data_IF_904774884670
#
_entry.id   IF_904774884670
#
_cell.length_a   1.000
_cell.length_b   1.000
_cell.length_c   1.000
_cell.angle_alpha   90.00
_cell.angle_beta   90.00
_cell.angle_gamma   90.00
#
_symmetry.space_group_name_H-M   'P 1'
#
loop_
_entity.id
_entity.type
_entity.pdbx_description
1 polymer ?
#
# COMPACT_ATOMS: atom_id res chain seq x y z
N UNK A 1 22.36 10.57 -3.46
CA UNK A 1 21.58 9.90 -5.07
C UNK A 1 22.90 8.82 -5.87
N UNK A 2 22.54 7.30 -5.77
CA UNK A 2 23.28 6.71 -5.40
C UNK A 2 23.38 6.29 -7.40
N UNK A 3 25.06 6.03 -7.81
CA UNK A 3 25.52 5.78 -8.82
C UNK A 3 24.35 4.90 -9.78
N UNK A 4 23.94 4.14 -9.19
CA UNK A 4 22.79 3.28 -10.53
C UNK A 4 21.30 3.71 -10.14
N UNK A 5 20.86 5.19 -9.75
CA UNK A 5 20.04 6.00 -10.20
C UNK A 5 20.36 6.76 -11.11
N UNK A 6 21.27 7.42 -11.31
CA UNK A 6 21.51 8.09 -12.15
C UNK A 6 21.50 7.24 -13.61
N UNK A 7 22.11 6.56 -13.79
CA UNK A 7 22.23 5.44 -14.73
C UNK A 7 21.11 5.32 -15.25
N UNK A 8 20.05 4.62 -14.40
CA UNK A 8 18.73 4.56 -14.82
C UNK A 8 17.68 5.89 -15.36
N UNK A 9 18.03 6.97 -14.37
CA UNK A 9 17.43 8.18 -14.72
C UNK A 9 17.72 8.37 -16.60
N UNK A 10 19.29 8.32 -16.92
CA UNK A 10 19.52 8.57 -17.83
C UNK A 10 19.46 7.45 -18.69
N UNK A 11 19.20 6.34 -18.69
CA UNK A 11 18.44 5.35 -19.32
C UNK A 11 16.60 5.77 -19.99
N UNK A 12 16.62 6.21 -18.55
CA UNK A 12 14.74 6.25 -18.88
C UNK A 12 14.39 7.77 -19.91
N UNK A 13 15.45 8.63 -19.93
CA UNK A 13 15.53 9.76 -20.96
C UNK A 13 15.98 9.71 -22.27
N UNK A 14 16.40 8.45 -22.78
CA UNK A 14 16.53 7.68 -24.54
C UNK A 14 15.27 7.66 -24.67
N UNK A 15 15.28 7.97 -26.14
CA UNK A 15 14.39 7.93 -27.17
C UNK A 15 13.95 6.09 -27.22
N UNK A 16 12.54 6.03 -27.23
CA UNK A 16 12.15 4.75 -26.98
C UNK A 16 13.04 3.26 -27.64
N UNK A 17 13.53 3.88 -28.81
CA UNK A 17 14.25 2.81 -29.41
C UNK A 17 15.41 2.56 -29.34
N UNK A 18 16.26 3.53 -28.73
CA UNK A 18 17.39 3.79 -27.82
C UNK A 18 17.30 2.84 -26.23
N UNK A 19 16.11 2.92 -25.53
CA UNK A 19 15.69 2.39 -24.13
C UNK A 19 15.93 1.10 -24.70
N UNK A 20 14.94 0.42 -25.80
CA UNK A 20 14.73 -1.06 -26.23
C UNK A 20 15.76 -1.73 -26.25
N UNK A 21 16.86 -1.38 -27.04
CA UNK A 21 18.19 -1.87 -27.43
C UNK A 21 19.06 -1.64 -26.02
N UNK A 22 19.37 -0.69 -25.30
CA UNK A 22 19.61 -0.94 -23.98
C UNK A 22 18.74 -2.12 -22.81
N UNK A 23 17.56 -2.01 -23.10
CA UNK A 23 16.72 -2.92 -22.09
C UNK A 23 17.20 -4.76 -22.41
N UNK A 24 17.07 -4.83 -24.35
CA UNK A 24 17.32 -5.94 -24.57
C UNK A 24 19.12 -6.90 -24.44
N UNK A 25 19.86 -5.58 -24.17
CA UNK A 25 21.31 -6.08 -24.15
C UNK A 25 21.15 -6.55 -22.98
N UNK A 26 20.38 -6.04 -21.92
CA UNK A 26 20.43 -6.28 -20.19
C UNK A 26 19.65 -7.63 -19.89
N UNK A 27 19.42 -7.74 -20.64
CA UNK A 27 18.17 -9.26 -20.86
C UNK A 27 18.98 -10.39 -21.37
N UNK A 28 19.85 -10.13 -22.52
CA UNK A 28 20.90 -10.84 -23.09
C UNK A 28 22.26 -11.15 -22.47
N UNK A 29 22.45 -10.35 -20.89
CA UNK A 29 23.32 -10.44 -19.97
C UNK A 29 22.87 -10.99 -18.63
N UNK A 30 21.74 -11.53 -18.61
CA UNK A 30 20.77 -11.76 -17.62
C UNK A 30 21.09 -11.20 -16.36
N UNK A 31 20.83 -9.44 -16.67
CA UNK A 31 21.15 -8.66 -16.11
C UNK A 31 19.48 -8.05 -15.23
N UNK A 32 18.50 -9.21 -14.97
CA UNK A 32 17.02 -9.42 -14.66
C UNK A 32 16.99 -7.81 -13.95
N UNK A 33 17.27 -7.80 -12.87
CA UNK A 33 17.48 -6.60 -11.69
C UNK A 33 17.48 -5.16 -12.86
N UNK A 34 18.19 -5.17 -13.53
CA UNK A 34 18.43 -3.97 -14.54
C UNK A 34 17.55 -3.75 -14.91
N UNK A 35 16.71 -4.85 -15.80
CA UNK A 35 15.88 -4.63 -16.53
C UNK A 35 14.63 -4.54 -15.82
N UNK A 36 14.38 -4.78 -14.91
CA UNK A 36 13.06 -4.41 -13.72
C UNK A 36 13.23 -2.83 -13.42
N UNK A 37 14.39 -2.42 -12.93
CA UNK A 37 14.39 -1.02 -12.62
C UNK A 37 14.48 -0.32 -13.71
N UNK A 38 14.49 -0.61 -14.91
CA UNK A 38 14.34 0.14 -16.26
C UNK A 38 12.87 0.12 -16.70
N UNK A 39 12.19 -0.66 -16.79
CA UNK A 39 11.13 -1.18 -17.16
C UNK A 39 10.19 -0.25 -16.27
N UNK A 40 10.64 0.10 -14.67
CA UNK A 40 9.45 0.39 -13.57
C UNK A 40 9.43 2.11 -13.61
N UNK A 41 10.82 2.86 -13.91
CA UNK A 41 11.42 3.58 -13.99
C UNK A 41 10.72 4.51 -15.26
N UNK A 42 10.70 3.84 -16.28
CA UNK A 42 10.11 3.93 -17.48
C UNK A 42 8.77 4.13 -17.41
N UNK A 43 8.33 3.30 -17.20
CA UNK A 43 6.49 3.20 -16.81
C UNK A 43 6.10 4.27 -15.88
N UNK A 44 7.05 4.73 -15.12
CA UNK A 44 6.36 5.88 -13.84
C UNK A 44 7.00 7.35 -14.61
N UNK A 45 7.54 7.21 -16.26
CA UNK A 45 7.88 8.95 -16.67
C UNK A 45 6.27 9.11 -17.06
N UNK A 46 6.30 10.89 -17.43
CA UNK A 46 5.41 11.38 -17.52
C UNK A 46 4.29 10.63 -18.70
N UNK A 47 4.75 10.49 -19.63
CA UNK A 47 4.27 9.67 -20.88
C UNK A 47 2.97 8.98 -20.84
N UNK A 48 3.40 7.68 -19.41
CA UNK A 48 2.42 6.72 -19.24
C UNK A 48 1.15 7.93 -18.45
N UNK A 49 1.15 8.93 -18.13
CA UNK A 49 -0.12 9.78 -17.69
C UNK A 49 -0.62 10.39 -18.91
N UNK A 50 -0.45 10.27 -19.72
CA UNK A 50 -0.88 10.84 -21.43
C UNK A 50 -1.50 9.27 -22.10
N UNK A 51 -1.22 8.44 -22.06
CA UNK A 51 -1.89 7.25 -22.54
C UNK A 51 -3.10 7.09 -22.93
N UNK A 52 -3.01 6.98 -24.49
CA UNK A 52 -4.43 6.97 -25.38
C UNK A 52 -4.68 6.13 -25.58
N UNK A 53 -5.96 5.59 -26.49
CA UNK A 53 -6.29 4.29 -26.74
C UNK A 53 -5.76 3.89 -28.11
N UNK A 54 -4.94 4.68 -28.92
CA UNK A 54 -3.79 4.36 -29.92
C UNK A 54 -2.95 3.57 -29.15
N UNK A 55 -2.55 4.00 -27.90
CA UNK A 55 -0.75 3.73 -27.21
C UNK A 55 -1.32 1.89 -26.98
N UNK A 56 -2.45 1.26 -26.69
CA UNK A 56 -2.76 -0.31 -26.18
C UNK A 56 -2.56 -1.12 -27.40
N UNK A 57 -2.25 -1.89 -27.82
CA UNK A 57 -2.53 -3.36 -28.92
C UNK A 57 -3.41 -4.02 -28.22
N UNK A 58 -3.41 -4.40 -26.95
CA UNK A 58 -4.73 -4.96 -26.83
C UNK A 58 -5.10 -4.85 -25.28
N UNK A 59 -6.16 -5.61 -24.75
CA UNK A 59 -6.56 -5.63 -23.20
C UNK A 59 -5.85 -6.80 -22.58
N UNK A 60 -5.18 -6.41 -20.91
CA UNK A 60 -5.61 -7.49 -20.12
C UNK A 60 -6.31 -7.58 -19.13
N UNK A 61 -7.01 -8.44 -19.39
CA UNK A 61 -8.33 -8.70 -18.15
C UNK A 61 -7.32 -9.47 -17.41
N UNK A 62 -7.44 -8.59 -15.50
CA UNK A 62 -6.50 -9.49 -14.68
C UNK A 62 -7.79 -10.15 -13.60
N UNK A 63 -7.60 -11.30 -13.97
CA UNK A 63 -8.78 -12.63 -13.67
C UNK A 63 -7.93 -13.22 -12.10
N UNK A 64 -6.87 -13.08 -12.10
CA UNK A 64 -5.96 -14.06 -11.27
C UNK A 64 -5.11 -13.18 -11.15
N UNK A 65 -4.05 -13.20 -9.61
CA UNK A 65 -2.93 -12.78 -8.96
C UNK A 65 -2.09 -14.24 -8.35
N UNK A 66 -0.97 -13.67 -7.33
CA UNK A 66 -0.11 -14.16 -6.99
C UNK A 66 -0.66 -15.49 -5.73
N UNK A 67 -1.95 -15.16 -5.36
CA UNK A 67 -2.71 -15.61 -4.30
C UNK A 67 -4.04 -15.74 -5.11
N UNK A 68 -5.36 -16.47 -4.07
CA UNK A 68 -6.85 -16.50 -3.86
C UNK A 68 -6.96 -15.28 -3.27
N UNK A 69 -7.10 -14.11 -3.61
CA UNK A 69 -7.89 -13.38 -2.45
C UNK A 69 -9.63 -12.82 -2.20
N UNK A 70 -9.84 -13.51 -1.12
CA UNK A 70 -11.35 -13.54 -1.13
C UNK A 70 -12.16 -11.72 -0.50
N UNK A 71 -10.71 -10.91 -0.48
CA UNK A 71 -11.28 -9.57 -0.26
C UNK A 71 -10.05 -8.64 -0.02
N UNK A 72 -10.47 -7.31 0.34
CA UNK A 72 -9.52 -6.31 -0.03
C UNK A 72 -8.22 -6.69 1.11
N UNK A 73 -7.06 -6.26 1.15
CA UNK A 73 -5.54 -6.35 1.78
C UNK A 73 -5.15 -6.00 0.97
N UNK A 74 -3.39 -5.15 2.17
CA UNK A 74 -2.26 -4.48 1.08
C UNK A 74 -1.69 -5.25 0.10
N UNK A 75 -1.81 -6.74 0.48
CA UNK A 75 -0.89 -7.67 -0.51
C UNK A 75 -1.57 -7.88 -1.72
N UNK A 76 -3.25 -7.46 -1.79
CA UNK A 76 -4.05 -7.69 -3.01
C UNK A 76 -3.65 -6.30 -3.98
N UNK A 77 -3.72 -4.79 -2.73
CA UNK A 77 -3.17 -3.75 -3.80
C UNK A 77 -2.08 -3.99 -4.33
N UNK A 78 -0.96 -4.16 -3.86
CA UNK A 78 0.31 -4.09 -4.43
C UNK A 78 0.70 -5.48 -5.62
N UNK A 79 -0.35 -6.45 -5.32
CA UNK A 79 0.02 -7.76 -6.16
C UNK A 79 -1.02 -6.55 -7.84
N UNK A 80 -1.68 -6.16 -7.73
CA UNK A 80 -2.87 -5.60 -8.67
C UNK A 80 -1.61 -4.47 -8.94
N UNK A 81 -1.16 -3.35 -8.38
CA UNK A 81 -0.28 -2.70 -8.94
C UNK A 81 0.66 -3.44 -9.40
N UNK A 82 1.22 -4.55 -9.43
CA UNK A 82 2.22 -4.97 -10.05
C UNK A 82 1.98 -5.38 -11.77
N UNK A 83 0.86 -6.09 -11.64
CA UNK A 83 0.24 -6.76 -12.78
C UNK A 83 -0.58 -5.59 -13.11
N UNK A 84 -0.62 -4.54 -13.05
CA UNK A 84 -1.03 -3.12 -14.08
C UNK A 84 0.54 -2.85 -14.29
N UNK A 85 1.27 -2.61 -13.90
CA UNK A 85 2.85 -2.52 -14.59
C UNK A 85 2.51 -3.74 -15.85
N UNK A 86 2.93 -4.85 -15.57
CA UNK A 86 2.79 -5.80 -16.76
C UNK A 86 2.37 -5.43 -17.86
N UNK A 87 1.13 -4.55 -17.57
CA UNK A 87 -0.41 -4.62 -18.40
C UNK A 87 0.83 -3.52 -19.22
N UNK A 88 0.92 -2.52 -18.52
CA UNK A 88 1.38 -1.02 -19.83
C UNK A 88 2.43 -1.31 -20.07
N UNK A 89 3.48 -1.90 -19.47
CA UNK A 89 5.06 -2.18 -20.07
C UNK A 89 4.86 -3.37 -21.40
N UNK A 90 3.78 -4.02 -21.14
CA UNK A 90 3.74 -4.59 -22.32
C UNK A 90 2.67 -3.98 -23.46
N UNK A 91 2.26 -2.58 -23.49
CA UNK A 91 1.33 -1.54 -24.11
C UNK A 91 -0.22 -2.46 -24.29
N UNK A 92 -0.44 -3.20 -23.44
CA UNK A 92 -1.86 -3.77 -22.97
C UNK A 92 -2.68 -2.96 -22.02
N UNK A 93 -4.05 -2.44 -22.04
CA UNK A 93 -4.51 -1.80 -21.55
C UNK A 93 -4.76 -2.76 -20.16
N UNK A 94 -4.73 -2.22 -19.09
CA UNK A 94 -4.98 -3.18 -17.90
C UNK A 94 -6.45 -3.08 -17.33
N UNK A 95 -7.69 -4.10 -17.17
CA UNK A 95 -8.33 -4.20 -16.70
C UNK A 95 -8.54 -4.93 -15.49
N UNK A 96 -8.88 -4.71 -14.30
CA UNK A 96 -8.91 -5.48 -12.85
C UNK A 96 -10.29 -6.29 -12.74
N UNK A 97 -10.79 -7.69 -13.24
CA UNK A 97 -11.60 -8.16 -13.27
C UNK A 97 -11.63 -9.45 -12.38
N UNK A 98 -10.76 -9.36 -11.11
CA UNK A 98 -10.35 -10.32 -9.85
C UNK A 98 -11.96 -10.06 -8.85
N UNK A 99 -12.70 -10.97 -8.77
CA UNK A 99 -13.55 -11.40 -8.28
C UNK A 99 -13.53 -12.35 -7.50
N UNK A 100 -14.02 -12.08 -5.88
CA UNK A 100 -14.21 -12.43 -4.91
C UNK A 100 -15.41 -13.69 -4.99
N UNK A 101 -15.23 -14.78 -3.78
CA UNK A 101 -16.22 -15.81 -3.69
C UNK A 101 -17.57 -15.39 -3.85
N UNK A 102 -18.17 -14.22 -3.74
CA UNK A 102 -19.56 -13.72 -3.84
C UNK A 102 -19.28 -12.98 -5.60
N UNK A 103 -18.45 -13.08 -6.50
CA UNK A 103 -18.37 -12.61 -7.96
C UNK A 103 -18.49 -11.18 -7.82
N UNK A 104 -18.21 -10.55 -6.95
CA UNK A 104 -18.01 -8.85 -6.48
C UNK A 104 -16.51 -8.65 -6.88
N UNK A 105 -16.37 -7.91 -7.86
CA UNK A 105 -15.25 -7.01 -8.21
C UNK A 105 -13.97 -6.60 -7.13
N UNK A 106 -13.62 -7.20 -6.51
CA UNK A 106 -12.51 -6.74 -5.17
C UNK A 106 -11.82 -5.39 -5.46
N UNK A 107 -11.67 -5.01 -6.96
CA UNK A 107 -10.30 -3.45 -6.99
C UNK A 107 -11.97 -2.37 -7.03
N UNK A 108 -13.02 -2.94 -7.59
CA UNK A 108 -13.61 -1.84 -7.88
C UNK A 108 -14.66 -1.41 -6.81
N UNK A 109 -14.49 -2.53 -6.07
CA UNK A 109 -15.92 -2.08 -4.77
C UNK A 109 -14.61 -0.96 -3.71
N UNK A 110 -13.46 -0.50 -4.25
CA UNK A 110 -12.88 0.79 -3.59
C UNK A 110 -12.14 1.87 -4.57
N UNK A 111 -11.91 0.89 -5.44
CA UNK A 111 -10.94 1.96 -6.94
C UNK A 111 -11.68 2.05 -8.35
N UNK A 112 -10.81 2.92 -8.68
CA UNK A 112 -11.40 3.35 -10.45
C UNK A 112 -10.61 2.33 -11.04
N UNK A 113 -11.18 1.54 -12.46
CA UNK A 113 -9.99 1.12 -12.88
C UNK A 113 -9.13 1.81 -13.63
N UNK A 114 -7.63 1.64 -13.74
CA UNK A 114 -6.85 1.87 -14.75
C UNK A 114 -7.25 2.23 -15.96
N UNK A 115 -7.10 3.73 -16.13
CA UNK A 115 -7.01 4.05 -17.62
C UNK A 115 -8.54 4.19 -17.93
N UNK A 116 -9.40 4.54 -17.17
CA UNK A 116 -10.90 4.28 -16.60
C UNK A 116 -11.64 4.93 -18.22
N UNK A 117 -11.31 5.90 -18.55
CA UNK A 117 -11.81 6.48 -19.62
C UNK A 117 -11.08 6.13 -20.74
N UNK A 118 -10.54 5.01 -21.32
CA UNK A 118 -9.89 4.72 -22.58
C UNK A 118 -10.79 2.99 -22.73
N UNK A 119 -11.36 3.10 -23.68
CA UNK A 119 -11.86 1.89 -24.06
C UNK A 119 -11.48 1.45 -25.94
N UNK A 120 -11.05 0.09 -25.92
CA UNK A 120 -10.83 -0.53 -27.27
C UNK A 120 -11.71 -1.57 -27.58
N UNK A 121 -12.79 -1.74 -28.03
CA UNK A 121 -13.29 -2.75 -28.12
C UNK A 121 -13.03 -3.68 -29.36
N UNK A 122 -12.46 -3.74 -30.49
CA UNK A 122 -12.08 -3.91 -31.50
C UNK A 122 -10.74 -4.53 -31.25
N UNK A 123 -10.17 -5.07 -30.22
CA UNK A 123 -8.13 -5.35 -29.46
C UNK A 123 -8.79 -6.27 -28.88
N UNK A 124 -7.89 -7.69 -29.26
CA UNK A 124 -7.50 -8.82 -28.37
C UNK A 124 -7.66 -8.73 -26.74
N UNK A 125 -8.95 -9.51 -25.92
CA UNK A 125 -8.74 -9.36 -24.96
C UNK A 125 -7.64 -10.72 -24.66
N UNK A 126 -6.67 -10.31 -23.56
CA UNK A 126 -5.97 -11.52 -22.93
C UNK A 126 -6.47 -11.74 -21.79
N UNK A 127 -6.20 -12.70 -20.54
CA UNK A 127 -6.41 -13.22 -19.19
C UNK A 127 -4.77 -13.17 -18.66
N UNK A 128 -4.86 -12.46 -17.74
CA UNK A 128 -3.24 -12.57 -17.20
C UNK A 128 -3.09 -13.81 -16.50
N UNK A 129 -2.30 -14.37 -16.79
CA UNK A 129 -1.52 -15.90 -16.16
C UNK A 129 -0.82 -15.85 -14.45
N UNK A 130 -1.40 -14.47 -13.97
CA UNK A 130 -0.97 -13.90 -12.61
C UNK A 130 0.51 -13.84 -12.17
N UNK A 131 1.33 -13.69 -13.15
CA UNK A 131 2.62 -13.68 -13.31
C UNK A 131 2.93 -12.32 -12.46
N UNK A 132 3.87 -12.01 -12.18
CA UNK A 132 4.36 -10.35 -11.80
C UNK A 132 5.75 -10.08 -12.58
N UNK A 133 6.12 -9.11 -13.02
CA UNK A 133 7.50 -8.67 -13.75
C UNK A 133 7.63 -7.95 -12.69
N UNK A 134 7.03 -7.32 -11.43
CA UNK A 134 7.80 -6.57 -10.14
C UNK A 134 6.96 -7.33 -8.65
N UNK A 135 7.93 -7.73 -7.92
CA UNK A 135 7.67 -8.08 -6.56
C UNK A 135 6.72 -7.69 -5.70
N UNK A 136 6.31 -8.42 -4.86
CA UNK A 136 6.04 -7.02 -3.54
C UNK A 136 6.99 -6.58 -3.01
N UNK A 137 6.49 -5.15 -2.80
CA UNK A 137 7.58 -4.32 -1.90
C UNK A 137 8.48 -5.27 -0.55
N UNK A 138 9.66 -5.65 -0.85
CA UNK A 138 10.46 -5.73 0.39
C UNK A 138 10.63 -5.20 1.52
N UNK A 139 10.19 -5.61 2.81
CA UNK A 139 9.93 -5.01 4.17
C UNK A 139 11.68 -4.04 4.44
N UNK A 140 12.30 -4.36 3.58
CA UNK A 140 13.57 -3.28 4.19
C UNK A 140 13.13 -2.22 3.22
N UNK A 141 12.48 -1.92 2.76
CA UNK A 141 12.21 -1.07 0.99
C UNK A 141 11.49 -0.03 1.81
N UNK A 142 11.10 -0.02 2.83
CA UNK A 142 10.24 1.23 3.51
C UNK A 142 11.21 2.06 4.01
N UNK A 143 13.00 1.94 3.95
CA UNK A 143 13.91 2.46 4.50
C UNK A 143 15.01 3.08 3.54
N UNK A 144 14.51 2.77 1.98
CA UNK A 144 14.93 3.06 0.90
C UNK A 144 14.24 4.52 0.45
N UNK A 145 14.65 5.24 0.12
CA UNK A 145 13.98 7.00 -0.21
C UNK A 145 13.57 6.15 -1.77
N UNK A 146 14.62 5.50 -2.68
CA UNK A 146 14.28 5.95 -4.20
C UNK A 146 13.10 4.85 -4.32
N UNK A 147 13.18 3.44 -3.34
CA UNK A 147 12.26 2.84 -3.50
C UNK A 147 10.80 2.85 -2.81
N UNK A 148 10.55 3.90 -1.94
CA UNK A 148 9.77 4.68 -1.49
C UNK A 148 8.67 5.54 -2.43
N UNK A 149 9.75 6.38 -3.18
CA UNK A 149 9.33 7.13 -4.56
C UNK A 149 9.13 6.55 -5.56
N UNK A 150 9.25 5.18 -5.65
CA UNK A 150 8.95 4.07 -6.93
C UNK A 150 7.62 3.81 -6.43
N UNK A 151 7.06 2.99 -5.61
CA UNK A 151 6.23 2.84 -4.69
C UNK A 151 5.24 3.37 -4.92
N UNK A 152 5.54 4.92 -4.32
CA UNK A 152 4.79 6.12 -4.01
C UNK A 152 4.39 6.74 -5.19
N UNK A 153 4.48 6.66 -6.41
CA UNK A 153 4.66 6.85 -8.13
C UNK A 153 3.64 5.75 -8.40
N UNK A 154 3.43 4.46 -8.23
CA UNK A 154 2.67 3.58 -8.25
C UNK A 154 1.30 3.84 -7.97
N UNK A 155 1.58 4.57 -6.48
CA UNK A 155 0.48 4.15 -5.46
C UNK A 155 -0.50 5.98 -6.14
N UNK A 156 0.33 6.41 -6.21
CA UNK A 156 -0.07 7.94 -6.87
C UNK A 156 -1.13 8.26 -8.06
N UNK A 157 -0.30 7.28 -8.87
CA UNK A 157 -1.06 6.92 -9.99
C UNK A 157 -2.43 6.47 -10.49
N UNK A 158 -2.05 4.73 -9.49
CA UNK A 158 -3.56 3.79 -9.83
C UNK A 158 -4.13 3.63 -9.06
N UNK A 159 -4.09 3.95 -7.76
CA UNK A 159 -4.38 4.10 -6.79
C UNK A 159 -5.39 5.24 -6.26
N UNK A 160 -6.47 5.34 -7.17
CA UNK A 160 -7.82 6.24 -7.21
C UNK A 160 -8.75 5.72 -7.04
N UNK A 161 -9.45 6.20 -5.88
CA UNK A 161 -10.47 5.77 -4.72
C UNK A 161 -11.90 5.99 -5.71
N UNK A 162 -12.80 5.13 -5.71
CA UNK A 162 -13.71 5.23 -6.33
C UNK A 162 -15.08 6.24 -5.46
N UNK A 163 -15.83 6.96 -5.85
CA UNK A 163 -16.72 7.83 -5.26
C UNK A 163 -17.00 7.89 -3.58
N UNK A 164 -17.27 6.04 -3.75
CA UNK A 164 -17.60 5.72 -2.62
C UNK A 164 -16.74 5.84 -1.73
N UNK A 165 -15.99 5.32 -1.78
CA UNK A 165 -14.58 5.11 -0.98
C UNK A 165 -14.04 6.61 -0.63
N UNK A 166 -14.00 7.38 -1.75
CA UNK A 166 -13.35 8.78 -1.52
C UNK A 166 -14.50 9.19 -0.72
N UNK A 167 -16.13 9.62 -0.53
CA UNK A 167 -16.75 10.21 -0.02
C UNK A 167 -16.44 9.80 1.59
N UNK A 168 -16.19 8.44 1.94
CA UNK A 168 -15.93 7.61 2.94
C UNK A 168 -14.68 8.01 3.75
N UNK A 169 -13.75 8.23 3.19
CA UNK A 169 -12.23 8.37 3.59
C UNK A 169 -12.36 10.26 3.55
N UNK A 170 -12.64 10.77 3.22
CA UNK A 170 -13.01 12.59 3.31
C UNK A 170 -13.98 12.87 4.61
N UNK A 171 -14.70 11.63 4.69
CA UNK A 171 -15.61 12.05 5.83
C UNK A 171 -15.19 11.68 7.31
N UNK A 172 -14.37 10.35 7.35
CA UNK A 172 -13.20 9.97 8.51
C UNK A 172 -12.00 11.21 8.47
N UNK A 173 -11.54 11.39 7.54
CA UNK A 173 -10.14 12.51 7.46
C UNK A 173 -10.42 13.75 8.10
N UNK A 174 -11.70 14.36 7.93
CA UNK A 174 -12.03 15.75 7.99
C UNK A 174 -11.92 16.13 8.93
N UNK A 175 -12.96 14.89 10.38
CA UNK A 175 -12.59 15.69 11.69
C UNK A 175 -11.05 15.30 12.78
N UNK A 176 -10.03 14.57 12.13
CA UNK A 176 -8.76 13.84 12.25
C UNK A 176 -7.59 15.34 11.81
N UNK A 177 -7.76 15.27 10.53
CA UNK A 177 -6.60 16.10 9.66
C UNK A 177 -7.13 17.71 9.60
N UNK A 178 -6.86 18.71 10.61
CA UNK A 178 -6.94 19.99 10.26
C UNK A 178 -6.03 20.73 10.42
N UNK A 179 -5.79 21.82 9.77
CA UNK A 179 -4.58 22.66 9.62
C UNK A 179 -4.33 23.11 10.53
N UNK A 180 -4.97 23.45 11.24
CA UNK A 180 -4.20 24.18 13.02
C UNK A 180 -3.78 22.50 13.77
N UNK A 181 -3.77 21.78 13.44
CA UNK A 181 -2.85 20.05 14.31
C UNK A 181 -2.17 19.76 13.28
N UNK A 182 -0.94 19.76 14.54
CA UNK A 182 0.30 18.71 14.36
C UNK A 182 -0.02 17.41 15.06
N UNK A 183 0.08 16.53 13.79
CA UNK A 183 -0.84 14.92 14.49
C UNK A 183 0.73 13.96 13.62
N UNK A 184 0.69 13.47 15.30
CA UNK A 184 2.03 12.19 14.80
C UNK A 184 1.13 10.96 14.51
N UNK A 185 1.41 10.14 12.98
CA UNK A 185 0.64 8.48 13.06
C UNK A 185 1.42 8.27 13.80
N UNK A 186 1.11 7.00 14.28
CA UNK A 186 0.98 5.69 15.42
C UNK A 186 0.61 4.63 14.71
N UNK A 187 0.94 3.76 14.43
CA UNK A 187 0.77 2.42 13.73
C UNK A 187 0.92 1.48 14.53
N UNK A 188 0.30 0.73 15.56
CA UNK A 188 0.40 -0.58 16.38
C UNK A 188 -0.16 -0.94 16.26
N UNK A 189 0.29 -2.61 15.72
CA UNK A 189 -0.30 -4.16 14.88
C UNK A 189 -0.02 -5.05 16.66
N UNK A 190 -1.14 -5.50 16.83
CA UNK A 190 -1.38 -6.49 18.02
C UNK A 190 -1.41 -7.74 18.21
N UNK A 191 -2.80 -7.85 17.07
CA UNK A 191 -3.16 -9.11 16.80
C UNK A 191 -2.32 -10.48 16.32
N UNK A 192 -2.21 -10.95 14.94
CA UNK A 192 -1.89 -12.29 14.49
C UNK A 192 -0.10 -12.27 13.98
N UNK A 193 0.40 -10.46 14.49
CA UNK A 193 1.98 -11.01 14.24
C UNK A 193 2.50 -11.38 15.34
N UNK A 194 2.11 -10.93 16.73
CA UNK A 194 2.29 -10.64 17.72
C UNK A 194 2.27 -12.46 18.49
N UNK A 195 0.79 -12.67 18.01
CA UNK A 195 0.49 -14.13 18.30
C UNK A 195 0.93 -15.22 17.94
N UNK A 196 0.95 -15.35 16.65
CA UNK A 196 1.88 -16.36 15.50
C UNK A 196 3.30 -16.32 15.13
N UNK A 197 3.65 -15.05 15.31
CA UNK A 197 5.47 -15.03 15.37
C UNK A 197 5.95 -15.46 13.63
N UNK A 198 4.89 -15.02 12.52
CA UNK A 198 5.49 -15.79 11.44
C UNK A 198 6.21 -16.01 10.90
N UNK A 199 7.13 -17.18 10.62
CA UNK A 199 8.14 -17.05 9.93
C UNK A 199 8.32 -15.97 9.20
N UNK A 200 9.78 -15.38 9.17
CA UNK A 200 10.34 -14.47 7.84
C UNK A 200 9.45 -13.29 8.04
N UNK A 201 8.25 -12.37 8.73
CA UNK A 201 7.72 -11.32 8.82
C UNK A 201 8.68 -10.70 9.87
N UNK A 202 8.68 -9.56 9.63
CA UNK A 202 9.20 -8.24 10.94
C UNK A 202 8.18 -8.75 12.02
N UNK A 203 9.41 -8.56 13.50
CA UNK A 203 9.21 -8.68 14.78
C UNK A 203 8.11 -7.32 15.29
N UNK A 204 7.23 -7.35 15.80
CA UNK A 204 6.76 -6.36 15.77
C UNK A 204 7.07 -5.56 17.65
N UNK A 205 6.99 -4.67 17.82
CA UNK A 205 7.50 -3.62 19.01
C UNK A 205 6.99 -3.82 19.93
N UNK A 206 7.27 -4.22 21.26
CA UNK A 206 6.32 -4.32 22.45
C UNK A 206 5.92 -2.95 22.76
N UNK A 207 4.46 -3.07 23.20
CA UNK A 207 3.10 -1.90 23.58
C UNK A 207 4.05 -0.64 23.82
N UNK A 208 5.13 -1.07 25.10
CA UNK A 208 5.77 -0.42 25.87
C UNK A 208 7.08 0.94 25.06
N UNK A 209 7.34 0.05 24.00
CA UNK A 209 8.62 0.59 23.36
C UNK A 209 8.08 1.71 22.24
N UNK A 210 6.42 1.09 21.82
CA UNK A 210 5.46 2.31 20.81
C UNK A 210 5.54 3.45 21.49
N UNK A 211 5.06 3.09 22.89
CA UNK A 211 4.35 4.32 24.00
C UNK A 211 5.53 5.17 23.83
N UNK A 212 6.55 4.66 24.21
CA UNK A 212 7.83 5.62 24.70
C UNK A 212 8.66 6.61 23.39
N UNK A 213 8.45 6.23 22.07
CA UNK A 213 8.92 6.12 20.64
C UNK A 213 7.68 7.14 20.71
N UNK A 214 6.46 6.94 20.10
CA UNK A 214 5.72 7.94 20.56
C UNK A 214 5.72 9.09 20.95
N UNK A 215 5.99 9.16 22.86
CA UNK A 215 6.14 10.19 23.40
C UNK A 215 7.42 11.42 22.82
N UNK A 216 8.19 10.47 22.78
CA UNK A 216 9.84 11.15 22.18
C UNK A 216 9.05 11.68 21.10
N UNK A 217 9.03 11.22 20.01
CA UNK A 217 8.69 12.10 18.55
C UNK A 217 7.62 12.79 18.52
N UNK A 218 6.48 12.43 19.17
CA UNK A 218 5.76 13.79 19.53
C UNK A 218 6.30 15.08 19.88
N UNK A 219 7.12 15.06 20.95
CA UNK A 219 7.88 16.11 21.70
C UNK A 219 9.09 16.88 20.51
N UNK A 220 9.58 16.07 19.68
CA UNK A 220 10.58 16.09 19.02
C UNK A 220 9.56 16.88 18.02
N UNK A 221 8.51 17.16 17.24
CA UNK A 221 8.01 17.07 16.23
C UNK A 221 6.90 17.86 16.71
N UNK A 222 6.84 18.12 18.06
CA UNK A 222 5.72 19.56 18.46
C UNK A 222 4.31 18.75 17.98
N UNK A 223 3.87 17.77 17.97
CA UNK A 223 3.16 16.91 17.40
C UNK A 223 1.57 17.50 19.01
N UNK A 224 0.43 17.88 18.76
CA UNK A 224 -0.84 17.99 19.34
C UNK A 224 -1.32 16.85 20.38
N UNK A 225 -1.41 15.83 18.44
CA UNK A 225 -2.43 14.56 18.88
C UNK A 225 -1.29 13.54 18.33
N UNK A 226 -1.81 12.46 18.67
CA UNK A 226 -1.48 11.51 18.27
C UNK A 226 -2.52 10.53 17.07
N UNK A 227 -2.64 10.54 15.84
CA UNK A 227 -3.70 9.22 15.17
C UNK A 227 -3.39 7.82 15.44
N UNK A 228 -3.93 7.24 15.97
CA UNK A 228 -3.59 5.82 16.73
C UNK A 228 -4.36 4.77 15.42
N UNK A 229 -3.90 4.22 14.58
CA UNK A 229 -4.01 2.92 13.72
C UNK A 229 -3.76 1.49 14.36
N UNK A 230 -4.58 1.37 15.17
CA UNK A 230 -4.69 -0.76 15.59
C UNK A 230 -6.51 -0.97 15.82
N UNK A 231 -5.78 -2.66 15.41
CA UNK A 231 -6.83 -3.06 15.57
C UNK A 231 -7.53 -3.72 16.80
N UNK A 232 -6.58 -3.12 18.13
CA UNK A 232 -6.37 -3.72 19.66
C UNK A 232 -6.78 -3.00 20.00
N UNK A 233 -8.13 -3.09 21.12
CA UNK A 233 -8.77 -2.12 21.86
C UNK A 233 -8.00 -2.49 23.28
N UNK A 234 -7.48 -3.19 23.33
CA UNK A 234 -6.53 -2.81 24.98
C UNK A 234 -4.97 -2.28 24.63
N UNK A 235 -4.65 -1.48 23.07
CA UNK A 235 -3.42 -0.73 22.79
C UNK A 235 -4.27 0.54 22.39
N UNK A 236 -5.74 0.80 21.58
CA UNK A 236 -6.30 2.03 21.83
C UNK A 236 -6.60 2.64 23.60
N UNK A 237 -6.70 1.41 24.53
CA UNK A 237 -6.64 1.87 25.76
C UNK A 237 -5.74 2.40 26.41
N UNK A 238 -4.46 2.01 26.46
CA UNK A 238 -3.13 2.04 26.44
C UNK A 238 -2.85 3.58 26.45
N UNK A 239 -2.92 4.11 25.06
CA UNK A 239 -2.52 4.81 24.52
C UNK A 239 -3.33 6.71 25.09
N UNK A 240 -4.87 6.06 25.13
CA UNK A 240 -5.80 6.66 26.20
C UNK A 240 -5.13 7.46 27.16
N UNK A 241 -4.62 6.41 28.41
CA UNK A 241 -3.98 6.27 29.40
C UNK A 241 -2.61 7.46 29.70
N UNK A 242 -2.05 6.82 28.68
CA UNK A 242 -0.75 7.60 28.41
C UNK A 242 -0.65 9.00 28.30
N UNK A 243 -1.57 9.06 27.26
CA UNK A 243 -2.07 10.66 26.00
C UNK A 243 -3.52 10.93 26.33
N UNK A 244 -3.95 11.14 27.71
CA UNK A 244 -5.28 11.72 27.65
C UNK A 244 -5.68 12.91 27.08
N UNK A 245 -6.79 12.91 26.93
CA UNK A 245 -7.42 13.90 25.21
C UNK A 245 -6.76 14.18 24.08
N UNK A 246 -5.60 12.84 23.68
CA UNK A 246 -4.89 13.68 22.31
C UNK A 246 -4.85 12.67 21.54
N UNK A 247 -5.68 11.57 21.92
CA UNK A 247 -5.46 10.08 20.66
C UNK A 247 -7.09 10.74 19.76
N UNK A 248 -6.46 10.33 18.59
CA UNK A 248 -7.56 10.38 17.53
C UNK A 248 -7.27 9.26 16.57
N UNK A 249 -8.62 8.34 16.41
CA UNK A 249 -8.77 7.28 15.52
C UNK A 249 -10.25 7.61 14.94
N UNK A 250 -9.80 6.92 13.96
CA UNK A 250 -11.28 6.70 12.93
C UNK A 250 -12.13 5.38 12.93
N UNK A 251 -13.29 5.51 12.48
CA UNK A 251 -14.36 4.50 13.06
C UNK A 251 -13.52 2.71 12.74
N UNK A 252 -14.04 2.04 13.63
CA UNK A 252 -13.38 0.54 12.86
C UNK A 252 -14.20 0.01 14.21
N UNK A 253 -13.78 -0.86 14.05
CA UNK A 253 -13.96 -2.55 14.88
C UNK A 253 -12.77 -3.05 15.34
N UNK A 254 -12.76 -3.42 16.75
CA UNK A 254 -11.57 -4.17 17.66
C UNK A 254 -11.75 -5.88 17.37
N UNK A 255 -10.10 -6.59 17.12
CA UNK A 255 -10.40 -7.45 16.35
C UNK A 255 -10.28 -8.61 18.08
N UNK A 256 -9.56 -8.13 19.15
CA UNK A 256 -9.16 -8.50 20.40
C UNK A 256 -10.04 -9.71 20.86
N UNK A 257 -11.55 -9.13 21.35
CA UNK A 257 -12.55 -9.87 21.79
C UNK A 257 -12.58 -11.23 20.90
N UNK A 258 -11.92 -11.07 19.83
CA UNK A 258 -12.43 -12.29 18.95
C UNK A 258 -11.42 -13.33 18.60
N UNK A 259 -10.02 -12.52 19.29
CA UNK A 259 -8.72 -13.49 19.50
C UNK A 259 -8.54 -14.00 20.86
N UNK A 260 -9.39 -13.52 22.13
CA UNK A 260 -9.57 -14.10 23.27
C UNK A 260 -9.89 -15.56 23.11
N UNK A 261 -10.75 -15.69 22.72
CA UNK A 261 -11.30 -16.76 22.54
C UNK A 261 -10.04 -18.32 21.87
N UNK A 262 -9.38 -18.07 21.41
CA UNK A 262 -8.62 -18.90 21.08
C UNK A 262 -9.13 -19.72 19.95
N UNK A 263 -10.04 -19.62 19.25
CA UNK A 263 -10.57 -20.43 18.37
C UNK A 263 -9.61 -19.64 16.46
N UNK A 264 -9.51 -18.24 16.47
CA UNK A 264 -9.35 -17.78 15.59
C UNK A 264 -7.52 -17.30 15.04
N UNK A 265 -7.27 -17.60 14.06
CA UNK A 265 -5.50 -17.76 13.75
C UNK A 265 -4.78 -16.28 12.80
N UNK A 266 -6.10 -15.68 12.37
CA UNK A 266 -5.52 -14.60 11.26
C UNK A 266 -6.82 -13.81 11.48
N UNK A 267 -6.20 -12.54 11.08
CA UNK A 267 -7.14 -10.96 11.15
C UNK A 267 -9.06 -11.82 9.84
N UNK A 268 -8.01 -12.52 9.00
CA UNK A 268 -8.72 -12.95 7.80
C UNK A 268 -9.89 -13.48 8.29
N UNK A 269 -9.58 -14.34 9.18
CA UNK A 269 -11.25 -15.32 9.92
C UNK A 269 -11.69 -14.22 11.09
N UNK A 270 -11.83 -13.35 11.37
CA UNK A 270 -12.67 -12.73 12.09
C UNK A 270 -13.17 -11.89 10.99
N UNK A 271 -15.03 -12.12 11.33
CA UNK A 271 -16.28 -11.45 11.34
C UNK A 271 -17.12 -11.09 12.38
N UNK A 272 -17.41 -9.88 11.83
CA UNK A 272 -18.36 -9.04 12.65
C UNK A 272 -19.73 -9.25 12.43
N UNK A 273 -21.05 -9.01 13.06
CA UNK A 273 -22.03 -9.57 12.78
C UNK A 273 -22.67 -7.72 12.41
N UNK A 274 -22.59 -7.71 11.27
CA UNK A 274 -23.25 -6.17 10.37
C UNK A 274 -22.97 -6.81 9.15
N UNK A 275 -23.51 -6.13 7.92
CA UNK A 275 -24.08 -6.17 6.48
C UNK A 275 -22.56 -5.79 6.15
N UNK A 276 -22.12 -6.67 5.09
CA UNK A 276 -21.18 -6.10 4.21
C UNK A 276 -19.92 -5.82 4.86
N UNK A 277 -19.83 -6.89 6.03
CA UNK A 277 -18.44 -6.77 6.71
C UNK A 277 -16.91 -6.92 6.32
N UNK A 278 -17.04 -7.45 5.17
CA UNK A 278 -15.38 -7.60 4.38
C UNK A 278 -15.15 -6.22 3.42
N UNK A 279 -16.82 -5.91 3.13
CA UNK A 279 -16.39 -4.27 2.37
C UNK A 279 -15.77 -3.09 3.56
N UNK A 280 -16.73 -3.34 4.72
CA UNK A 280 -16.55 -2.55 5.83
C UNK A 280 -14.97 -2.65 6.29
N UNK A 281 -14.78 -3.67 6.48
CA UNK A 281 -13.20 -3.71 6.75
C UNK A 281 -12.32 -3.41 5.93
N UNK A 282 -12.52 -3.40 4.97
CA UNK A 282 -11.79 -2.61 3.84
C UNK A 282 -11.87 -1.58 4.01
N UNK A 283 -12.94 -0.78 3.99
CA UNK A 283 -12.81 1.16 3.79
C UNK A 283 -11.89 1.46 5.46
N UNK A 284 -12.38 0.46 6.43
CA UNK A 284 -11.74 1.11 8.02
C UNK A 284 -10.41 1.06 7.62
N UNK A 285 -9.89 0.20 7.10
CA UNK A 285 -8.44 0.04 6.87
C UNK A 285 -7.73 0.60 5.75
N UNK A 286 -8.57 1.26 4.81
CA UNK A 286 -7.71 2.16 3.81
C UNK A 286 -8.11 3.05 4.06
N UNK A 287 -8.90 3.66 4.98
CA UNK A 287 -8.79 5.05 5.69
C UNK A 287 -8.20 4.93 6.24
N UNK A 288 -7.75 4.07 7.87
CA UNK A 288 -6.28 4.62 8.52
C UNK A 288 -5.05 4.52 7.71
N UNK A 289 -4.96 3.80 7.03
CA UNK A 289 -3.43 3.89 5.87
C UNK A 289 -3.48 5.25 4.71
N UNK A 290 -5.09 5.81 4.52
CA UNK A 290 -4.48 7.43 4.13
C UNK A 290 -4.74 8.34 5.29
N UNK A 291 -5.26 8.47 6.41
CA UNK A 291 -5.04 9.31 7.44
C UNK A 291 -3.42 9.04 7.88
N UNK A 292 -3.33 8.10 8.10
CA UNK A 292 -1.55 8.31 8.57
C UNK A 292 -0.86 8.88 7.59
N UNK A 293 -0.97 8.48 6.45
CA UNK A 293 -0.45 9.24 5.28
C UNK A 293 -0.07 10.67 5.09
N UNK A 294 -1.26 10.85 6.02
CA UNK A 294 -1.61 13.13 5.80
C UNK A 294 -0.90 13.23 7.61
N UNK A 295 -0.22 12.40 8.28
CA UNK A 295 -0.13 12.84 9.48
C UNK A 295 1.59 13.62 9.37
N UNK A 296 2.10 14.04 10.01
CA UNK A 296 3.26 15.07 10.39
C UNK A 296 4.56 14.06 10.33
N UNK A 297 4.10 13.38 10.84
CA UNK A 297 5.36 12.18 11.46
C UNK A 297 4.74 10.47 11.38
N UNK A 298 5.64 9.42 11.26
CA UNK A 298 4.97 8.38 11.86
C UNK A 298 5.83 7.25 12.70
N UNK A 299 5.63 6.84 13.48
CA UNK A 299 6.14 5.97 13.88
C UNK A 299 5.51 4.67 14.22
N UNK A 300 5.86 3.51 13.63
CA UNK A 300 4.96 2.32 13.64
C UNK A 300 5.99 0.74 13.36
N UNK A 301 5.68 -0.19 13.93
CA UNK A 301 6.16 -1.71 13.55
C UNK A 301 6.27 -1.78 12.09
N UNK A 302 6.99 -2.60 11.66
CA UNK A 302 7.32 -2.89 10.03
C UNK A 302 6.55 -3.67 9.43
N UNK A 303 5.47 -3.66 9.18
CA UNK A 303 4.46 -4.41 8.16
C UNK A 303 3.72 -3.67 7.00
N UNK A 304 2.80 -4.19 6.07
CA UNK A 304 2.23 -4.02 4.97
C UNK A 304 2.20 -2.66 4.83
N UNK A 305 0.88 -2.36 6.06
CA UNK A 305 0.23 -1.52 6.53
C UNK A 305 1.11 -0.14 7.04
N UNK A 306 1.89 -0.06 7.58
CA UNK A 306 3.39 0.64 7.40
C UNK A 306 3.96 1.21 6.50
N UNK A 307 4.12 0.25 5.18
CA UNK A 307 4.64 0.44 4.04
C UNK A 307 3.88 0.81 3.30
N UNK A 308 2.36 0.90 2.75
CA UNK A 308 1.39 1.22 2.76
C UNK A 308 0.99 2.81 2.77
N UNK A 309 1.24 3.67 4.05
CA UNK A 309 1.29 4.39 4.39
C UNK A 309 1.73 5.91 3.74
N UNK A 310 4.06 4.84 3.82
CA UNK A 310 4.42 5.56 3.73
C UNK A 310 4.72 5.65 2.08
N UNK A 311 4.11 4.69 1.85
CA UNK A 311 4.17 4.99 -0.26
C UNK A 311 3.00 6.03 -0.44
N UNK A 312 1.82 6.43 0.26
CA UNK A 312 0.69 7.27 0.29
C UNK A 312 1.27 8.28 0.31
N UNK A 313 2.17 8.58 1.62
CA UNK A 313 2.91 9.49 1.96
C UNK A 313 3.93 10.42 1.05
N UNK A 314 4.36 9.61 0.29
CA UNK A 314 5.60 9.65 -0.92
C UNK A 314 6.61 10.55 -0.38
N UNK A 315 7.28 10.19 1.13
CA UNK A 315 7.98 10.42 1.54
C UNK A 315 8.09 11.91 2.04
N UNK A 316 7.10 12.44 2.67
CA UNK A 316 6.62 13.86 2.76
C UNK A 316 6.68 13.90 4.58
N UNK A 317 6.60 12.77 5.02
CA UNK A 317 7.27 13.09 6.88
C UNK A 317 8.36 14.08 7.06
N UNK A 318 7.90 14.71 7.75
CA UNK A 318 9.24 15.41 8.65
C UNK A 318 9.78 14.30 9.63
N UNK A 319 9.59 13.12 9.99
CA UNK A 319 10.32 12.41 10.60
C UNK A 319 9.61 10.93 10.15
N UNK A 320 9.96 9.74 9.72
CA UNK A 320 9.39 8.30 10.04
C UNK A 320 10.52 7.46 10.56
N UNK A 321 9.92 7.06 11.94
CA UNK A 321 10.68 5.99 12.77
C UNK A 321 9.53 4.70 12.33
N UNK A 322 10.41 3.55 11.96
CA UNK A 322 9.93 2.24 11.82
C UNK A 322 10.84 1.57 12.83
N UNK A 323 9.80 0.95 13.74
CA UNK A 323 11.18 -0.51 14.15
C UNK A 323 11.56 -1.40 13.42
N UNK A 324 12.90 -1.31 13.31
CA UNK A 324 14.08 -2.86 12.76
C UNK A 324 13.91 -3.59 13.84
N UNK A 325 13.51 -4.58 14.08
CA UNK A 325 13.62 -5.78 15.11
C UNK A 325 14.09 -6.89 14.78
N UNK A 326 14.73 -6.85 13.46
CA UNK A 326 14.92 -8.25 12.47
C UNK A 326 13.12 -8.82 11.80
N UNK A 327 13.39 -10.16 11.61
CA UNK A 327 12.65 -11.41 11.51
C UNK A 327 12.34 -11.65 12.27
N UNK A 328 11.57 -13.07 12.10
CA UNK A 328 10.67 -14.18 13.41
C UNK A 328 11.24 -14.84 12.37
N UNK A 329 11.99 -16.01 13.54
CA UNK A 329 12.57 -16.93 12.85
C UNK A 329 11.78 -18.43 12.51
#
# INVERSE_FOLDING_TARGET
MNQYDAVIRGINCLPEGLYQRVRNFAVQKNRHWLVEQCDLYHMLSEKYDKLEEGDFQSTLSIQKGLYDYEYFNICFLNNMLSLIVKAVSAHKLPRIEFVDGKGQNIWEQFFEQPYENIHIPDKAVEISDGDQVIGFPGFEEIDQDDRIRLWGNLYRRYVRFNDQTRQYIEQETKDIIKEDRRILGVLCRGTDYTAKKPKGHPVQPELSDILDKAEEKMKELHCQYIYLATEVGDVDRAFRERFPDKILINKREYYDDKFKSGDLTWIKDVHFERENDDYLKGLEYLSSLYILSKCNGIVAGNCGGSQASVFMNYNEYEERYIFDLGLYQ
#
